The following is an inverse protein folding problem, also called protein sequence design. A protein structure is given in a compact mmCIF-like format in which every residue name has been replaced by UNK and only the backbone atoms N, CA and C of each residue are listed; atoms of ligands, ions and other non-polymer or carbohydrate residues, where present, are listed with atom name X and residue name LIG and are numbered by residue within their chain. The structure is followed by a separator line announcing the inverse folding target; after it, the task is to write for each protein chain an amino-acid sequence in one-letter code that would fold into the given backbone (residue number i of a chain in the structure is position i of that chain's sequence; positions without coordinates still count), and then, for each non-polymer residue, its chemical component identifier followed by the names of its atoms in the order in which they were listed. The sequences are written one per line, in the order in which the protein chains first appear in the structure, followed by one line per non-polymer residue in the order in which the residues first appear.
data_IF_870374278822
#
_entry.id   IF_870374278822
#
_cell.length_a   1.000
_cell.length_b   1.000
_cell.length_c   1.000
_cell.angle_alpha   90.00
_cell.angle_beta   90.00
_cell.angle_gamma   90.00
#
_symmetry.space_group_name_H-M   'P 1'
#
loop_
_entity.id
_entity.type
_entity.pdbx_description
1 polymer ?
#
# COMPACT_ATOMS: atom_id res chain seq x y z
N UNK A 1 -23.55 -15.37 6.16
CA UNK A 1 -23.09 -15.16 7.21
C UNK A 1 -24.04 -14.92 8.72
N UNK A 2 -24.76 -14.31 8.53
CA UNK A 2 -25.61 -13.70 9.43
C UNK A 2 -27.10 -14.68 10.16
N UNK A 3 -26.86 -15.91 8.78
CA UNK A 3 -27.94 -16.64 9.76
C UNK A 3 -27.10 -18.22 9.90
N UNK A 4 -25.70 -17.85 10.06
CA UNK A 4 -24.84 -19.08 10.93
C UNK A 4 -24.86 -18.86 12.09
N UNK A 5 -24.94 -17.67 12.78
CA UNK A 5 -25.11 -17.33 13.97
C UNK A 5 -23.23 -17.02 14.31
N UNK A 6 -22.66 -16.64 13.52
CA UNK A 6 -20.79 -16.74 13.82
C UNK A 6 -20.67 -15.04 13.22
N UNK A 7 -21.39 -14.34 13.01
CA UNK A 7 -21.53 -13.06 12.41
C UNK A 7 -20.69 -12.25 13.47
N UNK A 8 -20.95 -12.35 14.56
CA UNK A 8 -19.88 -11.68 16.04
C UNK A 8 -19.14 -12.28 16.21
N UNK A 9 -18.61 -13.63 15.70
CA UNK A 9 -17.35 -14.22 16.06
C UNK A 9 -16.43 -14.16 14.64
N UNK A 10 -16.30 -13.34 13.65
CA UNK A 10 -15.74 -13.77 12.49
C UNK A 10 -15.30 -12.33 12.38
N UNK A 11 -14.20 -12.07 11.94
CA UNK A 11 -13.36 -10.99 11.27
C UNK A 11 -13.26 -11.68 9.62
N UNK A 12 -13.82 -10.54 9.20
CA UNK A 12 -13.63 -10.28 7.25
C UNK A 12 -12.49 -9.91 6.67
N UNK A 13 -11.82 -9.78 5.81
CA UNK A 13 -11.12 -9.13 5.32
C UNK A 13 -10.91 -9.34 3.78
N UNK A 14 -11.37 -8.65 3.00
CA UNK A 14 -11.50 -7.68 1.82
C UNK A 14 -10.50 -7.50 1.25
N UNK A 15 -9.45 -8.31 -0.18
CA UNK A 15 -9.14 -7.20 -0.58
C UNK A 15 -8.22 -7.94 -1.70
N UNK A 16 -7.81 -6.76 -2.75
CA UNK A 16 -7.33 -7.41 -4.03
C UNK A 16 -5.87 -7.15 -4.33
N UNK A 17 -4.88 -8.18 -4.74
CA UNK A 17 -3.52 -8.43 -4.53
C UNK A 17 -3.19 -7.33 -6.00
N UNK A 18 -3.38 -6.94 -6.74
CA UNK A 18 -3.35 -5.84 -7.43
C UNK A 18 -4.68 -4.95 -8.33
N UNK A 19 -4.57 -3.52 -8.56
CA UNK A 19 -5.56 -3.10 -9.51
C UNK A 19 -5.09 -3.21 -11.24
N UNK A 20 -6.05 -2.82 -12.03
CA UNK A 20 -5.82 -3.07 -13.59
C UNK A 20 -5.23 -1.71 -14.09
N UNK A 21 -4.98 -1.27 -15.12
CA UNK A 21 -5.17 -0.05 -16.09
C UNK A 21 -6.07 -0.35 -17.40
N UNK A 22 -6.75 0.11 -17.51
CA UNK A 22 -7.92 0.14 -18.63
C UNK A 22 -7.94 1.46 -20.11
N UNK A 23 -6.26 1.67 -19.86
CA UNK A 23 -6.31 2.57 -20.79
C UNK A 23 -5.18 4.19 -20.89
N UNK A 24 -5.67 4.17 -18.90
CA UNK A 24 -4.92 5.18 -18.24
C UNK A 24 -3.39 5.38 -19.07
N UNK A 25 -2.92 6.28 -18.59
CA UNK A 25 -1.34 6.73 -19.01
C UNK A 25 -1.02 5.54 -20.43
N UNK A 26 -2.04 5.50 -21.43
CA UNK A 26 -1.62 4.66 -22.66
C UNK A 26 -1.24 3.24 -22.40
N UNK A 27 -1.51 2.63 -21.06
CA UNK A 27 -1.33 1.07 -20.42
C UNK A 27 -2.58 0.22 -20.40
N UNK A 28 -2.73 -0.84 -20.57
CA UNK A 28 -3.45 -2.07 -20.60
C UNK A 28 -2.86 -2.98 -19.82
N UNK A 29 -2.44 -3.12 -18.51
CA UNK A 29 -1.94 -4.08 -17.84
C UNK A 29 -2.13 -3.80 -16.47
N UNK A 30 -1.61 -4.99 -15.32
CA UNK A 30 -1.57 -4.86 -14.43
C UNK A 30 -0.08 -3.88 -13.84
N UNK A 31 0.95 -5.08 -14.52
CA UNK A 31 2.46 -4.56 -14.51
C UNK A 31 2.66 -3.13 -14.46
N UNK A 32 2.59 -2.27 -13.71
CA UNK A 32 3.29 -0.92 -13.43
C UNK A 32 3.15 -0.14 -11.98
N UNK A 33 3.86 0.74 -11.19
CA UNK A 33 4.02 1.01 -9.85
C UNK A 33 3.16 2.07 -9.67
N UNK A 34 1.87 2.64 -10.82
CA UNK A 34 1.12 4.00 -11.21
C UNK A 34 -0.46 3.29 -9.80
N UNK A 35 -0.94 4.49 -9.79
CA UNK A 35 -2.26 4.52 -8.92
C UNK A 35 -2.60 3.53 -8.75
N UNK A 36 -3.35 3.37 -10.49
CA UNK A 36 -4.84 2.37 -10.91
C UNK A 36 -4.14 0.84 -10.67
N UNK A 37 -2.67 0.19 -10.80
CA UNK A 37 -2.42 -1.06 -10.73
C UNK A 37 -1.94 -1.26 -9.07
N UNK A 38 -1.93 -0.47 -8.29
CA UNK A 38 -1.61 -0.61 -6.70
C UNK A 38 -2.79 0.16 -5.72
N UNK A 39 -3.72 0.68 -6.35
CA UNK A 39 -4.67 1.21 -5.33
C UNK A 39 -5.81 0.08 -5.48
N UNK A 40 -5.40 -0.75 -4.42
CA UNK A 40 -6.56 -1.96 -4.20
C UNK A 40 -7.89 -1.64 -3.14
N UNK A 41 -8.76 -1.98 -2.53
CA UNK A 41 -9.42 -2.17 -1.88
C UNK A 41 -9.47 -3.01 -0.95
N UNK A 42 -8.80 -2.68 0.78
CA UNK A 42 -8.52 -3.53 1.71
C UNK A 42 -9.43 -3.09 2.67
N UNK A 43 -10.53 -4.24 2.83
CA UNK A 43 -11.70 -3.59 3.86
C UNK A 43 -11.70 -4.78 5.18
N UNK A 44 -11.08 -4.30 6.01
CA UNK A 44 -10.98 -5.24 7.19
C UNK A 44 -12.49 -4.75 8.41
N UNK A 45 -13.55 -5.71 8.39
CA UNK A 45 -14.38 -5.79 9.35
C UNK A 45 -14.52 -6.79 10.85
N UNK A 46 -14.23 -6.21 12.14
CA UNK A 46 -13.70 -6.68 13.50
C UNK A 46 -15.44 -6.39 13.74
N UNK A 47 -16.38 -7.69 14.04
CA UNK A 47 -16.99 -6.80 14.56
C UNK A 47 -17.39 -6.74 16.33
N UNK A 48 -16.08 -6.36 16.97
CA UNK A 48 -15.93 -6.31 18.59
C UNK A 48 -15.94 -4.54 18.08
N UNK A 49 -15.84 -4.14 16.69
CA UNK A 49 -15.36 -2.68 16.82
C UNK A 49 -16.49 -1.86 15.89
N UNK A 50 -17.56 -1.99 16.66
CA UNK A 50 -18.62 -1.54 15.79
C UNK A 50 -18.39 0.36 15.32
N UNK A 51 -17.89 0.38 16.13
CA UNK A 51 -17.89 2.36 15.95
C UNK A 51 -17.09 2.70 15.02
N UNK A 52 -15.92 1.74 14.37
CA UNK A 52 -15.40 2.28 13.45
C UNK A 52 -16.32 1.54 11.77
N UNK A 53 -16.96 0.93 11.81
CA UNK A 53 -18.11 0.62 10.74
C UNK A 53 -18.36 1.25 9.71
N UNK A 54 -17.88 1.56 8.57
CA UNK A 54 -18.42 2.11 7.95
C UNK A 54 -17.32 3.21 7.42
N UNK A 55 -16.26 3.46 8.36
CA UNK A 55 -15.32 4.79 8.29
C UNK A 55 -14.27 4.10 7.67
N UNK A 56 -13.29 5.32 6.91
CA UNK A 56 -12.22 5.02 5.89
C UNK A 56 -10.72 5.73 6.76
N UNK A 57 -9.70 4.92 6.82
CA UNK A 57 -8.34 5.34 6.61
C UNK A 57 -7.99 5.59 5.29
N UNK A 58 -7.32 6.57 5.50
CA UNK A 58 -7.05 7.43 4.37
C UNK A 58 -5.26 7.36 4.06
N UNK A 59 -4.48 6.56 5.19
CA UNK A 59 -3.14 6.26 5.28
C UNK A 59 -3.09 5.09 4.44
N UNK A 60 -2.46 5.32 3.19
CA UNK A 60 -1.57 4.57 2.43
C UNK A 60 -1.04 3.33 3.31
N UNK A 61 -1.25 2.12 3.05
CA UNK A 61 -0.83 0.63 3.40
C UNK A 61 -0.15 -0.68 2.39
N UNK A 62 0.92 -1.17 2.55
CA UNK A 62 1.26 -2.09 1.79
C UNK A 62 0.34 -3.25 2.35
N UNK A 63 0.26 -4.40 1.17
CA UNK A 63 -0.50 -5.93 1.68
C UNK A 63 0.73 -6.64 2.65
N UNK A 64 1.69 -6.43 3.41
CA UNK A 64 2.60 -7.21 4.51
C UNK A 64 1.93 -6.86 5.69
N UNK A 65 1.07 -5.41 5.51
CA UNK A 65 0.18 -4.85 6.70
C UNK A 65 -0.78 -6.58 7.47
N UNK A 66 -1.38 -7.47 6.43
CA UNK A 66 -2.35 -8.24 6.62
C UNK A 66 -2.07 -9.12 7.44
N UNK A 67 -1.12 -10.12 7.68
CA UNK A 67 -0.50 -11.15 8.10
C UNK A 67 -0.37 -10.20 9.72
N UNK A 68 0.44 -9.45 9.74
CA UNK A 68 0.45 -8.87 11.27
C UNK A 68 -0.99 -8.46 12.05
N UNK A 69 -1.62 -8.00 11.16
CA UNK A 69 -2.95 -7.37 11.40
C UNK A 69 -3.83 -8.41 12.06
N UNK A 70 -3.52 -9.33 11.31
CA UNK A 70 -4.78 -10.66 11.35
C UNK A 70 -4.11 -11.31 12.74
N UNK A 71 -2.64 -11.21 13.03
CA UNK A 71 -2.11 -12.02 14.29
C UNK A 71 -2.73 -11.39 15.72
N UNK A 72 -2.57 -10.08 15.65
CA UNK A 72 -2.99 -8.89 16.60
C UNK A 72 -4.45 -8.67 16.48
N UNK A 73 -5.45 -8.95 15.88
CA UNK A 73 -6.82 -9.08 16.19
C UNK A 73 -7.49 -10.14 16.33
N UNK A 74 -6.19 -11.55 16.27
CA UNK A 74 -6.85 -12.70 16.69
C UNK A 74 -6.02 -12.94 18.56
N UNK A 75 -5.37 -12.33 18.54
CA UNK A 75 -5.11 -12.31 20.07
C UNK A 75 -3.31 -13.06 19.67
N UNK A 76 -3.31 -13.40 18.62
CA UNK A 76 -1.84 -14.09 19.07
C UNK A 76 -0.75 -13.78 18.77
N UNK A 77 0.28 -14.40 18.70
CA UNK A 77 1.48 -13.78 19.25
C UNK A 77 2.19 -13.37 17.66
N UNK A 78 3.50 -12.15 17.97
CA UNK A 78 3.62 -11.78 16.71
C UNK A 78 4.93 -12.67 16.00
N UNK A 79 4.67 -12.46 15.16
CA UNK A 79 5.61 -13.59 14.43
C UNK A 79 6.81 -12.87 14.15
N UNK A 80 8.44 -12.73 14.49
CA UNK A 80 9.65 -12.08 14.73
C UNK A 80 10.07 -11.53 13.11
N UNK A 81 9.87 -12.25 12.55
CA UNK A 81 10.24 -12.27 10.75
C UNK A 81 9.27 -11.91 10.00
N UNK A 82 8.54 -11.04 10.47
CA UNK A 82 7.42 -10.56 9.47
C UNK A 82 7.95 -8.74 9.03
N UNK A 83 8.04 -8.49 8.12
CA UNK A 83 8.56 -7.27 7.81
C UNK A 83 7.59 -6.40 7.42
N UNK A 84 6.11 -6.39 7.78
CA UNK A 84 4.66 -6.15 7.80
C UNK A 84 4.24 -5.41 9.31
N UNK A 85 3.50 -4.04 9.43
CA UNK A 85 3.20 -3.35 9.96
C UNK A 85 1.93 -3.61 10.49
N UNK A 86 1.63 -4.13 11.66
CA UNK A 86 0.33 -4.09 12.33
C UNK A 86 -0.72 -2.69 11.90
N UNK A 87 -1.94 -2.78 11.13
CA UNK A 87 -2.93 -1.63 10.92
C UNK A 87 -4.38 -1.82 12.01
N UNK A 88 -4.13 -2.89 12.92
CA UNK A 88 -4.90 -3.23 13.78
C UNK A 88 -5.77 -1.70 14.78
N UNK A 89 -4.98 -1.32 15.53
CA UNK A 89 -5.12 0.36 15.91
C UNK A 89 -5.80 1.39 14.55
N UNK A 90 -6.04 1.03 13.36
CA UNK A 90 -6.52 2.11 12.37
C UNK A 90 -7.87 1.30 12.38
N UNK A 91 -8.19 -0.23 12.63
CA UNK A 91 -9.14 -0.73 12.58
C UNK A 91 -10.34 -0.47 13.66
N UNK A 92 -9.67 0.01 14.93
CA UNK A 92 -9.94 0.46 15.91
C UNK A 92 -10.47 1.81 15.87
N UNK A 93 -10.20 2.88 15.19
CA UNK A 93 -9.57 4.23 15.33
C UNK A 93 -8.94 4.33 13.48
N UNK A 94 -9.96 4.63 12.82
CA UNK A 94 -9.82 4.99 11.28
C UNK A 94 -9.06 6.38 11.14
N UNK A 95 -9.47 7.33 12.17
CA UNK A 95 -8.51 8.56 11.99
C UNK A 95 -7.08 8.10 12.60
N UNK A 96 -6.55 7.18 12.76
CA UNK A 96 -4.90 7.28 13.41
C UNK A 96 -4.21 7.03 11.94
N UNK A 97 -2.98 7.93 12.36
CA UNK A 97 -2.38 8.08 10.94
C UNK A 97 -1.25 6.85 11.21
N UNK A 98 -0.81 6.61 9.75
CA UNK A 98 0.59 5.39 9.45
C UNK A 98 1.44 6.50 9.24
N UNK A 99 2.66 6.29 10.01
CA UNK A 99 3.89 7.31 9.74
C UNK A 99 5.00 6.37 8.41
N UNK A 100 4.59 5.25 8.50
CA UNK A 100 5.48 4.01 7.59
C UNK A 100 5.20 4.65 5.93
N UNK A 101 4.98 4.81 5.12
CA UNK A 101 4.31 4.91 3.50
C UNK A 101 4.17 3.49 2.99
N UNK A 102 3.58 3.16 2.25
CA UNK A 102 3.25 2.15 1.67
C UNK A 102 4.64 1.54 0.52
N UNK A 103 5.00 0.61 0.13
CA UNK A 103 6.10 0.18 -0.94
C UNK A 103 5.59 -0.69 -1.16
N UNK A 104 5.84 -0.38 -2.73
CA UNK A 104 5.71 -1.27 -4.00
C UNK A 104 7.17 -1.61 -4.97
N UNK A 105 7.12 -2.88 -5.22
CA UNK A 105 8.43 -3.32 -6.19
C UNK A 105 7.51 -3.79 -7.36
N UNK A 106 8.38 -3.62 -8.67
CA UNK A 106 7.93 -4.20 -9.52
C UNK A 106 8.99 -4.48 -10.70
N UNK A 107 9.94 -6.16 -10.54
CA UNK A 107 11.07 -6.39 -10.79
C UNK A 107 12.00 -6.01 -9.34
N UNK A 108 13.44 -6.20 -10.93
CA UNK A 108 14.43 -5.86 -9.93
C UNK A 108 14.95 -4.51 -9.88
N UNK A 109 14.65 -3.86 -8.74
CA UNK A 109 15.51 -2.21 -8.45
C UNK A 109 13.92 -1.00 -9.07
N UNK A 110 12.80 -1.91 -9.52
CA UNK A 110 11.60 -0.89 -9.47
C UNK A 110 11.33 -0.59 -8.40
N UNK A 111 11.02 0.68 -7.57
CA UNK A 111 9.76 0.87 -6.77
C UNK A 111 9.43 2.10 -6.33
N UNK A 112 8.22 1.88 -6.18
CA UNK A 112 7.31 2.90 -5.22
C UNK A 112 7.17 3.51 -4.06
N UNK A 113 7.05 4.34 -3.78
CA UNK A 113 6.46 4.84 -2.23
C UNK A 113 5.68 5.77 -2.17
N UNK A 114 4.24 4.96 -1.92
CA UNK A 114 3.10 6.39 -1.72
C UNK A 114 2.69 6.85 0.00
N UNK A 115 3.00 8.04 0.27
CA UNK A 115 2.77 8.84 1.63
C UNK A 115 1.07 9.21 1.18
N UNK A 116 0.35 9.92 1.78
CA UNK A 116 -0.74 9.97 1.60
C UNK A 116 -1.17 11.01 0.80
N UNK A 117 -0.33 12.16 0.70
CA UNK A 117 0.00 12.90 -0.68
C UNK A 117 0.48 12.17 -1.68
N UNK A 118 1.76 12.13 -1.35
CA UNK A 118 2.74 11.83 -2.53
C UNK A 118 3.22 10.45 -3.25
N UNK A 119 3.37 10.07 -4.31
CA UNK A 119 3.61 8.89 -5.27
C UNK A 119 5.35 9.59 -5.70
N UNK A 120 5.92 8.51 -5.47
CA UNK A 120 7.73 8.97 -5.55
C UNK A 120 7.56 7.18 -6.22
N UNK A 121 8.38 7.02 -7.66
CA UNK A 121 8.59 6.19 -8.39
C UNK A 121 10.02 6.47 -8.52
N UNK A 122 11.00 5.22 -8.64
CA UNK A 122 12.20 5.39 -9.17
C UNK A 122 12.55 3.97 -9.56
N UNK A 123 13.20 4.02 -10.99
CA UNK A 123 13.50 2.64 -11.60
C UNK A 123 14.59 2.43 -11.92
N UNK A 124 14.83 1.01 -12.38
CA UNK A 124 16.62 0.44 -12.24
C UNK A 124 17.72 1.28 -13.09
N UNK A 125 17.33 2.13 -14.75
CA UNK A 125 17.78 2.87 -15.45
C UNK A 125 17.82 4.16 -14.38
N UNK A 126 17.52 4.40 -13.00
CA UNK A 126 17.52 5.66 -12.44
C UNK A 126 16.61 6.53 -13.20
N UNK A 127 15.56 6.77 -13.70
CA UNK A 127 14.58 7.54 -13.96
C UNK A 127 13.65 7.61 -13.10
N UNK A 128 12.96 8.40 -12.63
CA UNK A 128 11.98 8.62 -11.80
C UNK A 128 10.72 9.65 -11.83
N UNK A 129 9.70 9.20 -11.08
CA UNK A 129 8.36 10.11 -11.19
C UNK A 129 8.17 10.28 -10.10
N UNK A 130 7.73 11.38 -9.85
CA UNK A 130 7.11 12.37 -8.74
C UNK A 130 5.45 12.69 -9.15
N UNK A 131 4.49 12.05 -8.47
CA UNK A 131 2.78 12.72 -8.61
C UNK A 131 2.17 13.50 -7.18
N UNK A 132 1.94 14.24 -7.34
CA UNK A 132 0.77 15.28 -6.43
C UNK A 132 -0.38 14.49 -6.24
N UNK A 133 -1.26 13.14 -5.37
CA UNK A 133 -2.51 13.12 -5.58
C UNK A 133 -3.37 13.80 -5.21
N UNK A 134 -3.10 14.74 -4.13
CA UNK A 134 -4.16 16.38 -3.86
C UNK A 134 -4.16 17.14 -5.36
N UNK A 135 -3.48 17.33 -6.57
CA UNK A 135 -3.70 18.53 -7.46
C UNK A 135 -3.93 17.08 -9.10
N UNK A 136 -3.11 15.91 -8.48
CA UNK A 136 -3.45 15.45 -10.04
C UNK A 136 -3.78 13.68 -9.69
N UNK A 137 -5.18 13.50 -9.00
CA UNK A 137 -4.81 12.13 -8.53
C UNK A 137 -4.68 10.79 -9.85
N UNK A 138 -4.68 11.35 -10.93
CA UNK A 138 -4.67 10.05 -12.06
C UNK A 138 -2.95 10.09 -12.61
N UNK A 139 -2.01 10.86 -12.00
CA UNK A 139 -0.98 10.46 -12.35
C UNK A 139 -0.38 10.92 -13.49
N UNK A 140 -1.00 12.33 -14.09
CA UNK A 140 -0.95 12.58 -15.54
C UNK A 140 0.66 13.23 -15.81
N UNK A 141 0.78 14.32 -14.70
CA UNK A 141 2.18 15.31 -14.65
C UNK A 141 3.19 14.90 -13.73
N UNK A 142 4.21 14.22 -14.60
CA UNK A 142 5.32 13.79 -13.44
C UNK A 142 5.96 15.01 -12.66
N UNK A 143 6.87 15.35 -11.82
CA UNK A 143 6.95 16.32 -10.83
C UNK A 143 8.23 15.99 -10.64
N UNK A 144 8.87 15.21 -11.23
CA UNK A 144 10.29 14.54 -10.89
C UNK A 144 11.29 15.56 -10.92
N UNK A 145 10.83 15.84 -12.32
CA UNK A 145 12.03 16.92 -12.75
C UNK A 145 12.14 18.55 -12.17
N UNK A 146 11.04 19.07 -11.48
CA UNK A 146 10.90 20.45 -11.15
C UNK A 146 12.26 20.33 -10.07
N UNK A 147 12.89 21.63 -9.66
CA UNK A 147 13.55 21.78 -8.56
C UNK A 147 13.29 21.82 -7.10
N UNK A 148 11.86 22.32 -7.57
CA UNK A 148 10.87 22.48 -6.30
C UNK A 148 10.13 21.54 -5.37
N UNK A 149 10.40 20.44 -5.91
CA UNK A 149 10.40 19.06 -5.75
C UNK A 149 11.32 18.46 -5.09
N UNK A 150 12.93 18.45 -4.80
CA UNK A 150 13.70 18.05 -5.01
C UNK A 150 13.48 17.18 -3.15
N UNK A 151 13.40 18.15 -2.20
CA UNK A 151 13.38 18.00 -0.98
C UNK A 151 12.22 17.07 -0.60
N UNK A 152 11.07 16.47 -1.82
CA UNK A 152 9.97 15.80 -1.70
C UNK A 152 10.47 14.18 -2.01
N UNK A 153 11.58 14.02 -2.89
CA UNK A 153 12.01 13.33 -3.54
C UNK A 153 12.93 13.09 -2.56
N UNK A 154 13.70 13.67 -1.90
CA UNK A 154 14.69 13.15 -0.85
C UNK A 154 14.50 11.94 0.18
N UNK A 155 13.51 12.91 1.02
CA UNK A 155 12.16 12.45 2.13
C UNK A 155 11.72 11.38 1.61
N UNK A 156 11.25 10.68 0.32
CA UNK A 156 10.06 9.59 0.03
C UNK A 156 11.63 8.20 -0.43
N UNK A 157 12.84 9.17 -0.74
CA UNK A 157 13.47 8.19 -1.52
C UNK A 157 14.48 7.29 -0.31
N UNK A 158 14.52 8.21 1.13
CA UNK A 158 15.21 7.38 2.41
C UNK A 158 13.84 5.98 2.60
N UNK A 159 13.02 6.12 1.72
CA UNK A 159 11.96 4.92 2.57
C UNK A 159 12.27 3.58 1.33
N UNK A 160 12.65 4.24 0.00
CA UNK A 160 13.07 2.92 -0.26
C UNK A 160 14.37 1.79 -0.17
N UNK A 161 14.21 0.51 -1.05
CA UNK A 161 15.04 -0.33 -0.67
C UNK A 161 16.66 -0.55 -0.68
N UNK A 162 17.50 -0.04 0.66
CA UNK A 162 19.02 0.18 0.53
C UNK A 162 19.81 -1.01 -0.55
N UNK A 163 18.74 -2.45 -0.65
CA UNK A 163 19.18 -3.52 -1.10
C UNK A 163 18.23 -4.47 -1.92
N UNK A 164 18.26 -4.69 -3.25
CA UNK A 164 17.43 -5.44 -4.04
C UNK A 164 18.01 -7.30 -4.06
N UNK A 165 17.12 -8.01 -3.90
CA UNK A 165 16.93 -8.85 -3.52
C UNK A 165 16.76 -9.46 -5.23
N UNK A 166 17.66 -10.75 -5.61
CA UNK A 166 17.99 -11.30 -6.86
C UNK A 166 16.38 -11.69 -7.08
N UNK A 167 16.71 -11.60 -8.38
CA UNK A 167 14.71 -12.86 -8.81
C UNK A 167 15.17 -14.02 -8.31
N UNK A 168 13.78 -14.66 -7.71
CA UNK A 168 13.83 -15.98 -7.92
C UNK A 168 14.09 -16.76 -9.22
N UNK A 169 15.14 -17.36 -9.40
CA UNK A 169 15.17 -18.31 -10.54
C UNK A 169 14.14 -19.33 -10.61
N UNK A 170 13.71 -19.28 -11.22
CA UNK A 170 12.23 -20.21 -11.99
C UNK A 170 12.88 -21.81 -11.85
N UNK A 171 12.72 -22.19 -10.81
CA UNK A 171 13.09 -23.90 -10.94
C UNK A 171 11.87 -24.90 -11.94
N UNK A 172 12.08 -24.37 -12.98
CA UNK A 172 11.43 -24.95 -14.41
C UNK A 172 11.50 -26.62 -14.20
#
# INVERSE_FOLDING_TARGET
MDRSGQAGNTIIVVWSDHGFHLGEKEHIEKFALWEKANHVPLIIVDPRKPKSAGRVCSSPVDLTCLYPTLLDLCGLPAYPANDGLSVASQVSDPSRTIAKPALMTYGFGNHAVRTQRWRYIRYADGTEELYDHKNDPNEWNNLAGEKQYKKIIEEHAEWMPKTNAKPFENLR
#
